data_IF_296966308413
#
_entry.id   IF_296966308413
#
_cell.length_a   1.000
_cell.length_b   1.000
_cell.length_c   1.000
_cell.angle_alpha   90.00
_cell.angle_beta   90.00
_cell.angle_gamma   90.00
#
_symmetry.space_group_name_H-M   'P 1'
#
loop_
_entity.id
_entity.type
_entity.pdbx_description
1 polymer ?
#
# COMPACT_ATOMS: atom_id res chain seq x y z
N UNK A 1 -15.35 23.84 17.50
CA UNK A 1 -14.59 22.65 16.00
C UNK A 1 -14.56 23.72 15.20
N UNK A 2 -12.80 24.15 15.10
CA UNK A 2 -12.32 24.65 13.87
C UNK A 2 -12.44 23.78 12.34
N UNK A 3 -13.23 24.14 11.67
CA UNK A 3 -13.26 23.14 10.42
C UNK A 3 -12.44 23.26 9.42
N UNK A 4 -11.31 24.85 9.23
CA UNK A 4 -10.70 25.09 8.73
C UNK A 4 -9.60 24.18 8.96
N UNK A 5 -8.94 24.20 9.89
CA UNK A 5 -8.27 23.47 10.60
C UNK A 5 -8.25 22.11 10.47
N UNK A 6 -9.11 21.50 10.52
CA UNK A 6 -9.23 19.72 10.51
C UNK A 6 -9.40 20.03 8.84
N UNK A 7 -9.81 20.41 8.16
CA UNK A 7 -9.72 20.57 6.37
C UNK A 7 -8.37 20.30 5.67
N UNK A 8 -7.32 21.70 6.56
CA UNK A 8 -5.97 21.43 6.31
C UNK A 8 -5.18 20.08 7.15
N UNK A 9 -5.34 19.54 8.18
CA UNK A 9 -5.16 18.48 8.55
C UNK A 9 -5.77 17.45 7.76
N UNK A 10 -6.83 17.24 7.03
CA UNK A 10 -7.22 16.01 6.14
C UNK A 10 -6.42 16.30 5.16
N UNK A 11 -6.48 17.17 4.24
CA UNK A 11 -5.27 16.93 2.90
C UNK A 11 -3.84 16.60 3.03
N UNK A 12 -3.22 17.32 4.24
CA UNK A 12 -1.91 16.59 4.63
C UNK A 12 -1.78 15.31 4.80
N UNK A 13 -2.69 14.39 5.33
CA UNK A 13 -3.18 12.90 5.65
C UNK A 13 -3.63 12.33 4.38
N UNK A 14 -4.56 13.28 4.15
CA UNK A 14 -5.17 12.68 2.56
C UNK A 14 -4.29 12.13 1.41
N UNK A 15 -3.13 13.20 1.12
CA UNK A 15 -2.17 13.11 0.20
C UNK A 15 -1.25 11.63 0.97
N UNK A 16 -0.43 11.74 1.73
CA UNK A 16 -0.15 10.63 2.43
C UNK A 16 -0.56 9.23 1.95
N UNK A 17 -2.09 9.28 2.02
CA UNK A 17 -2.49 7.95 2.00
C UNK A 17 -2.60 7.90 0.37
N UNK A 18 -2.80 8.70 -0.34
CA UNK A 18 -2.91 8.52 -2.08
C UNK A 18 -2.13 8.32 -2.76
N UNK A 19 -0.82 8.94 -1.95
CA UNK A 19 0.91 8.41 -2.55
C UNK A 19 0.94 6.81 -1.72
N UNK A 20 0.08 6.20 -1.03
CA UNK A 20 0.35 5.27 -0.58
C UNK A 20 -0.87 4.28 -1.47
N UNK A 21 -1.44 4.44 -1.89
CA UNK A 21 -2.64 3.76 -2.15
C UNK A 21 -2.86 4.45 -3.69
N UNK A 22 -2.45 4.81 -4.62
CA UNK A 22 -2.66 5.19 -5.77
C UNK A 22 -3.81 5.07 -6.81
N UNK A 23 -4.58 3.89 -6.01
CA UNK A 23 -5.80 3.63 -6.95
C UNK A 23 -7.15 4.65 -6.15
N UNK A 24 -6.85 5.55 -5.40
CA UNK A 24 -7.67 6.45 -4.43
C UNK A 24 -6.81 8.22 -5.38
N UNK A 25 -7.87 9.14 -5.44
CA UNK A 25 -7.13 10.19 -5.33
C UNK A 25 -6.87 10.80 -4.05
N UNK A 26 -6.17 12.12 -3.67
CA UNK A 26 -6.38 12.96 -2.61
C UNK A 26 -7.24 13.53 -2.34
N UNK A 27 -8.15 14.54 -3.40
CA UNK A 27 -8.97 14.94 -2.63
C UNK A 27 -10.22 14.42 -2.53
N UNK A 28 -10.46 13.13 -2.81
CA UNK A 28 -11.86 12.00 -2.49
C UNK A 28 -11.57 11.49 -1.24
N UNK A 29 -10.26 11.24 -1.04
CA UNK A 29 -9.63 10.63 0.10
C UNK A 29 -9.96 11.88 1.66
N UNK A 30 -9.65 13.32 1.08
CA UNK A 30 -10.03 14.17 2.04
C UNK A 30 -11.62 14.28 1.96
N UNK A 31 -12.32 14.51 1.63
CA UNK A 31 -13.56 14.74 1.21
C UNK A 31 -14.08 13.23 2.21
N UNK A 32 -13.99 11.86 2.16
CA UNK A 32 -14.59 11.03 2.75
C UNK A 32 -13.41 11.06 4.21
N UNK A 33 -12.83 11.75 4.71
CA UNK A 33 -12.23 12.06 6.01
C UNK A 33 -13.39 13.28 6.98
N UNK A 34 -13.72 14.19 5.74
CA UNK A 34 -13.98 15.28 6.16
C UNK A 34 -15.63 14.63 6.67
N UNK A 35 -16.39 14.19 5.52
CA UNK A 35 -17.46 13.71 6.04
C UNK A 35 -17.45 12.48 6.86
N UNK A 36 -17.21 12.01 7.31
CA UNK A 36 -16.74 11.33 8.30
C UNK A 36 -16.83 11.98 9.36
N UNK A 37 -15.78 13.41 9.77
CA UNK A 37 -15.81 14.02 10.59
C UNK A 37 -17.19 14.71 10.98
N UNK A 38 -17.83 15.34 9.96
CA UNK A 38 -18.98 15.51 10.08
C UNK A 38 -19.81 14.55 10.46
N UNK A 39 -20.09 13.29 10.45
CA UNK A 39 -20.95 12.21 10.83
C UNK A 39 -20.86 12.13 12.06
N UNK A 40 -19.45 11.94 12.33
CA UNK A 40 -19.04 11.45 13.91
C UNK A 40 -18.59 12.49 14.93
N UNK A 41 -19.46 14.01 14.48
CA UNK A 41 -19.26 15.15 15.11
C UNK A 41 -19.05 15.30 16.51
N UNK A 42 -20.16 14.19 16.95
CA UNK A 42 -20.30 14.53 18.90
C UNK A 42 -18.71 13.48 19.39
N UNK A 43 -18.24 12.91 18.49
CA UNK A 43 -17.46 11.52 19.23
C UNK A 43 -16.34 12.47 18.47
N UNK A 44 -15.49 12.88 17.73
CA UNK A 44 -14.70 14.09 17.32
C UNK A 44 -14.77 15.28 18.35
N UNK A 45 -15.54 15.70 18.47
CA UNK A 45 -15.25 16.87 19.56
C UNK A 45 -14.54 17.47 20.09
N UNK A 46 -15.10 16.34 21.26
CA UNK A 46 -13.60 16.31 22.51
C UNK A 46 -12.39 15.91 21.91
N UNK A 47 -11.84 15.88 20.96
CA UNK A 47 -10.52 15.03 20.47
C UNK A 47 -9.83 16.19 19.27
N UNK A 48 -11.09 17.27 19.01
CA UNK A 48 -10.33 18.18 17.40
C UNK A 48 -9.36 18.91 17.49
N UNK A 49 -8.98 19.23 18.97
CA UNK A 49 -8.01 20.42 19.46
C UNK A 49 -6.58 19.35 19.47
N UNK A 50 -6.90 17.85 19.32
CA UNK A 50 -5.81 16.72 19.43
C UNK A 50 -5.21 16.60 18.12
N UNK A 51 -4.36 16.94 17.23
CA UNK A 51 -3.89 17.17 16.31
C UNK A 51 -3.02 15.76 16.16
N UNK A 52 -2.53 15.19 16.86
CA UNK A 52 -1.72 13.63 17.10
C UNK A 52 -3.24 12.63 16.84
N UNK A 53 -4.54 12.93 17.55
CA UNK A 53 -5.44 11.58 17.54
C UNK A 53 -6.50 11.81 16.30
N UNK A 54 -6.49 13.33 16.00
CA UNK A 54 -7.19 13.81 14.65
C UNK A 54 -6.16 13.15 13.75
N UNK A 55 -5.16 13.07 13.27
CA UNK A 55 -4.15 12.46 12.48
C UNK A 55 -4.59 10.75 12.32
N UNK A 56 -4.68 10.39 13.29
CA UNK A 56 -4.90 9.02 13.51
C UNK A 56 -6.18 8.56 12.99
N UNK A 57 -7.59 9.10 13.42
CA UNK A 57 -8.85 8.98 12.86
C UNK A 57 -8.62 9.15 11.22
N UNK A 58 -8.61 10.35 10.98
CA UNK A 58 -8.43 10.57 9.19
C UNK A 58 -7.28 9.46 8.75
N UNK A 59 -5.84 9.52 9.29
CA UNK A 59 -5.17 8.02 8.83
C UNK A 59 -6.06 6.88 8.84
N UNK A 60 -7.06 6.06 9.40
CA UNK A 60 -7.58 4.99 9.27
C UNK A 60 -8.99 5.30 8.45
N UNK A 61 -9.75 6.51 8.65
CA UNK A 61 -10.64 6.34 7.77
C UNK A 61 -10.06 6.35 6.20
N UNK A 62 -9.06 7.41 5.73
CA UNK A 62 -8.52 7.20 4.34
C UNK A 62 -8.22 5.96 3.78
N UNK A 63 -7.50 5.17 5.39
CA UNK A 63 -7.28 3.76 4.48
C UNK A 63 -8.53 2.70 4.22
N UNK A 64 -9.30 3.33 5.02
CA UNK A 64 -10.37 2.49 5.01
C UNK A 64 -11.11 2.57 3.58
N UNK A 65 -11.61 3.96 3.60
CA UNK A 65 -11.83 4.63 2.25
C UNK A 65 -11.03 3.81 0.43
N UNK A 66 -9.81 3.83 0.94
CA UNK A 66 -8.60 2.89 -0.34
C UNK A 66 -9.03 1.59 -0.65
N UNK A 67 -9.35 1.00 0.92
CA UNK A 67 -9.41 -0.49 0.49
C UNK A 67 -10.72 -0.43 -0.14
N UNK A 68 -12.06 0.12 0.46
CA UNK A 68 -13.04 -0.10 -0.22
C UNK A 68 -12.83 0.03 -1.75
N UNK A 69 -12.00 1.32 -2.62
CA UNK A 69 -12.25 1.54 -3.81
C UNK A 69 -11.10 0.49 -4.32
N UNK A 70 -10.49 -0.29 -3.89
CA UNK A 70 -9.37 -1.07 -4.28
C UNK A 70 -10.48 -2.60 -4.37
N UNK A 71 -11.34 -3.03 -3.85
CA UNK A 71 -12.24 -3.49 -3.71
C UNK A 71 -13.30 -3.82 -5.04
N UNK A 72 -13.64 -2.48 -5.03
CA UNK A 72 -14.70 -2.30 -6.13
C UNK A 72 -14.00 -2.21 -7.44
N UNK A 73 -12.65 -2.00 -7.66
CA UNK A 73 -11.86 -2.19 -8.40
C UNK A 73 -11.33 -3.64 -8.43
N UNK A 74 -11.36 -4.44 -8.03
CA UNK A 74 -10.71 -5.59 -8.21
C UNK A 74 -11.80 -6.29 -8.61
N UNK A 75 -13.39 -6.33 -8.39
CA UNK A 75 -14.60 -6.78 -8.49
C UNK A 75 -14.56 -6.47 -10.13
N UNK A 76 -14.63 -5.07 -10.61
CA UNK A 76 -14.97 -4.58 -11.83
C UNK A 76 -14.07 -4.64 -12.69
N UNK A 77 -12.61 -4.83 -12.53
CA UNK A 77 -11.52 -5.03 -13.38
C UNK A 77 -11.15 -6.18 -13.28
N UNK A 78 -11.51 -7.47 -12.53
CA UNK A 78 -11.06 -8.71 -12.24
C UNK A 78 -9.77 -8.79 -12.30
N UNK A 79 -8.80 -7.48 -11.59
CA UNK A 79 -7.56 -7.36 -11.06
C UNK A 79 -6.87 -6.66 -9.76
N UNK A 80 -5.61 -7.72 -9.18
CA UNK A 80 -5.92 -7.16 -7.81
C UNK A 80 -4.82 -5.96 -7.63
N UNK A 81 -5.12 -5.08 -7.01
CA UNK A 81 -4.17 -3.64 -6.71
C UNK A 81 -3.14 -4.15 -5.83
N UNK A 82 -1.66 -3.92 -5.80
CA UNK A 82 -1.18 -4.03 -4.66
C UNK A 82 -0.76 -2.81 -4.39
N UNK A 83 -0.78 -2.59 -2.77
CA UNK A 83 -0.07 -1.56 -1.74
C UNK A 83 1.01 -1.22 -1.81
N UNK A 84 1.70 -0.36 -1.46
CA UNK A 84 2.91 0.06 -1.08
C UNK A 84 3.51 -1.50 0.06
N UNK A 85 3.16 -1.74 1.14
CA UNK A 85 2.69 -1.78 2.01
C UNK A 85 2.78 -3.68 1.58
N UNK A 86 2.06 -4.29 0.86
CA UNK A 86 1.90 -5.54 0.26
C UNK A 86 3.22 -5.85 -0.85
N UNK A 87 3.94 -5.04 -1.77
CA UNK A 87 4.56 -4.91 -2.52
C UNK A 87 6.05 -5.60 -1.28
N UNK A 88 6.30 -4.31 -0.63
CA UNK A 88 7.10 -4.68 0.45
C UNK A 88 7.21 -6.04 0.72
N UNK A 89 6.24 -6.56 1.37
CA UNK A 89 6.00 -8.21 1.65
C UNK A 89 6.44 -9.43 1.09
N UNK A 90 5.68 -8.89 -0.37
CA UNK A 90 6.10 -9.73 -1.35
C UNK A 90 8.14 -9.72 -1.85
N UNK A 91 8.68 -8.68 -1.48
CA UNK A 91 10.15 -7.95 -1.67
C UNK A 91 10.27 -9.62 -0.15
N UNK A 92 9.87 -9.76 0.79
CA UNK A 92 10.47 -9.74 1.86
C UNK A 92 10.36 -12.10 1.67
N UNK A 93 9.29 -12.30 0.31
CA UNK A 93 9.59 -14.18 0.20
C UNK A 93 10.69 -13.87 -0.87
N UNK A 94 11.54 -13.11 -1.51
CA UNK A 94 12.82 -13.25 -2.58
C UNK A 94 13.73 -14.01 -1.54
N UNK A 95 14.15 -13.80 -0.11
CA UNK A 95 14.71 -14.54 0.41
C UNK A 95 15.19 -15.98 0.94
N UNK A 96 13.94 -16.40 0.50
CA UNK A 96 13.65 -18.13 0.29
C UNK A 96 13.76 -18.69 -0.94
N UNK A 97 14.30 -19.75 -0.90
CA UNK A 97 15.00 -20.34 -1.90
C UNK A 97 13.69 -20.96 -2.72
N UNK A 98 13.49 -21.83 -4.06
CA UNK A 98 12.11 -22.31 -4.29
C UNK A 98 11.47 -23.15 -3.42
N UNK A 99 12.20 -24.22 -3.12
CA UNK A 99 12.30 -25.11 -2.31
C UNK A 99 11.56 -25.17 -0.99
N UNK A 100 12.30 -24.05 -0.33
CA UNK A 100 11.90 -23.53 1.22
C UNK A 100 10.42 -22.69 1.07
N UNK A 101 10.34 -22.33 -0.51
CA UNK A 101 8.90 -21.18 -1.00
C UNK A 101 7.51 -22.25 -0.80
N UNK A 102 8.10 -23.58 -1.96
CA UNK A 102 6.89 -24.47 -2.07
C UNK A 102 6.95 -25.19 -0.88
N UNK A 103 7.28 -25.29 0.28
CA UNK A 103 6.82 -25.87 1.22
C UNK A 103 6.07 -24.88 2.29
N UNK A 104 5.59 -23.28 2.05
CA UNK A 104 4.94 -22.47 2.90
C UNK A 104 3.56 -22.89 2.31
N UNK A 105 3.45 -22.75 0.99
CA UNK A 105 2.11 -22.47 0.51
C UNK A 105 0.95 -23.68 0.59
N UNK A 106 2.14 -24.99 0.90
CA UNK A 106 0.87 -26.12 1.31
C UNK A 106 0.35 -26.05 2.91
N UNK A 107 0.92 -24.86 3.83
CA UNK A 107 0.45 -25.29 5.20
C UNK A 107 -0.97 -24.30 5.75
N UNK A 108 -0.84 -23.86 4.52
CA UNK A 108 -2.75 -22.60 4.65
C UNK A 108 -3.23 -22.10 3.48
N UNK A 109 -3.54 -23.12 2.54
CA UNK A 109 -4.41 -22.88 1.55
C UNK A 109 -5.59 -23.59 2.02
N UNK A 110 -5.96 -21.96 2.25
CA UNK A 110 -7.80 -22.36 2.16
C UNK A 110 -8.62 -22.80 1.11
N UNK A 111 -8.74 -23.55 0.53
CA UNK A 111 -9.65 -24.30 -0.48
C UNK A 111 -10.86 -23.19 -0.78
N UNK A 112 -11.71 -22.78 -0.70
CA UNK A 112 -13.01 -22.18 0.09
C UNK A 112 -12.56 -20.65 -0.23
N UNK A 113 -11.86 -19.88 -0.17
CA UNK A 113 -11.48 -18.20 -0.20
C UNK A 113 -10.90 -18.22 -1.92
N UNK A 114 -10.88 -17.76 -2.49
CA UNK A 114 -10.31 -17.26 -4.35
C UNK A 114 -10.12 -15.43 -3.72
N UNK A 115 -9.84 -15.11 -2.66
CA UNK A 115 -9.44 -13.83 -2.86
C UNK A 115 -7.77 -13.59 -3.16
N UNK A 116 -7.40 -13.38 -3.94
CA UNK A 116 -6.19 -13.12 -4.76
C UNK A 116 -5.00 -12.69 -3.73
N UNK A 117 -5.19 -12.13 -2.95
CA UNK A 117 -4.10 -12.05 -1.52
C UNK A 117 -3.17 -13.46 -1.17
N UNK A 118 -3.81 -14.88 -2.01
CA UNK A 118 -3.56 -15.88 -1.29
C UNK A 118 -2.67 -16.57 -2.19
N UNK A 119 -2.21 -15.92 -3.48
CA UNK A 119 -1.23 -16.26 -4.38
C UNK A 119 0.41 -15.68 -4.27
N UNK A 120 0.75 -15.99 -2.86
CA UNK A 120 2.35 -15.66 -3.05
C UNK A 120 3.18 -15.65 -3.88
N UNK A 121 2.81 -16.92 -4.24
CA UNK A 121 4.06 -17.53 -5.78
C UNK A 121 3.97 -16.36 -6.36
N UNK A 122 2.78 -16.04 -7.32
CA UNK A 122 2.05 -14.94 -7.61
C UNK A 122 2.87 -13.25 -7.50
N UNK A 123 2.63 -12.87 -6.09
CA UNK A 123 2.86 -11.69 -5.45
C UNK A 123 4.59 -12.06 -5.56
N UNK A 124 5.43 -13.34 -5.85
CA UNK A 124 6.67 -13.24 -5.50
C UNK A 124 7.39 -13.06 -7.27
N UNK A 125 6.95 -13.34 -8.10
CA UNK A 125 7.06 -13.68 -9.59
C UNK A 125 6.88 -11.81 -9.98
N UNK A 126 5.97 -11.39 -9.46
CA UNK A 126 5.95 -9.59 -9.74
C UNK A 126 6.48 -8.77 -9.20
N UNK A 127 6.39 -9.19 -7.91
CA UNK A 127 8.08 -8.36 -6.99
C UNK A 127 9.13 -8.53 -7.95
N UNK A 128 9.67 -9.62 -8.02
CA UNK A 128 10.86 -9.94 -9.21
C UNK A 128 11.18 -9.14 -10.51
N UNK A 129 9.78 -9.10 -11.09
CA UNK A 129 9.50 -8.85 -12.53
C UNK A 129 9.34 -7.19 -12.39
N UNK A 130 8.61 -6.55 -11.65
CA UNK A 130 8.66 -4.96 -11.00
C UNK A 130 9.88 -4.99 -10.25
N UNK A 131 10.75 -5.30 -10.10
CA UNK A 131 11.95 -4.88 -9.25
C UNK A 131 13.36 -4.31 -10.13
N UNK A 132 13.33 -5.59 -10.96
CA UNK A 132 14.35 -5.69 -12.35
C UNK A 132 14.15 -4.17 -13.24
N UNK A 133 12.69 -3.64 -13.02
CA UNK A 133 12.52 -2.19 -13.41
C UNK A 133 12.80 -0.69 -12.80
N UNK A 134 13.15 -1.00 -11.98
CA UNK A 134 13.48 -0.33 -10.79
C UNK A 134 14.88 0.78 -11.46
N UNK A 135 15.35 2.05 -10.86
CA UNK A 135 16.84 2.58 -10.84
C UNK A 135 17.46 1.15 -10.27
N UNK A 136 18.94 1.41 -10.42
CA UNK A 136 20.00 0.33 -9.63
C UNK A 136 20.25 0.75 -8.46
N UNK A 137 20.09 2.31 -7.87
CA UNK A 137 19.34 2.27 -6.87
C UNK A 137 18.90 1.74 -5.64
N UNK A 138 17.08 2.35 -6.15
CA UNK A 138 16.43 1.19 -5.32
C UNK A 138 16.37 0.15 -5.47
N UNK A 139 16.51 -0.64 -6.15
CA UNK A 139 16.98 -2.48 -6.85
C UNK A 139 18.07 -2.54 -5.37
N UNK A 140 19.41 -1.84 -5.23
CA UNK A 140 20.11 -2.27 -4.56
C UNK A 140 19.80 -2.15 -2.88
N UNK A 141 18.68 -1.07 -2.40
CA UNK A 141 18.33 -0.45 -1.04
C UNK A 141 17.19 -1.47 -0.68
N UNK A 142 16.29 -1.58 -1.82
CA UNK A 142 15.53 -2.71 -1.43
C UNK A 142 15.94 -4.08 -1.18
N UNK A 143 16.41 -4.66 -2.35
CA UNK A 143 17.41 -5.83 -1.90
C UNK A 143 18.13 -6.12 -1.03
N UNK A 144 19.13 -5.13 -0.45
CA UNK A 144 19.66 -4.69 0.94
C UNK A 144 19.18 -4.86 2.02
N UNK A 145 17.63 -4.22 1.99
CA UNK A 145 17.17 -3.61 3.23
C UNK A 145 16.29 -4.93 3.55
N UNK A 146 15.57 -5.06 3.13
CA UNK A 146 14.29 -6.06 2.85
C UNK A 146 14.51 -7.28 2.35
N UNK A 147 15.31 -7.95 1.98
CA UNK A 147 15.93 -9.40 1.09
C UNK A 147 17.16 -9.84 2.28
N UNK A 148 17.84 -8.89 2.51
CA UNK A 148 19.47 -9.14 2.87
C UNK A 148 19.54 -8.90 4.46
N UNK A 149 18.42 -7.67 5.24
CA UNK A 149 17.92 -7.90 6.31
C UNK A 149 18.89 -6.21 6.81
N UNK A 150 20.27 -5.91 5.64
CA UNK A 150 20.56 -5.17 6.50
C UNK A 150 20.46 -3.65 6.86
N UNK A 151 20.84 -3.16 7.49
CA UNK A 151 20.12 -1.70 8.23
C UNK A 151 20.76 -0.44 6.84
N UNK A 152 19.61 0.73 7.08
CA UNK A 152 19.77 1.52 6.25
C UNK A 152 21.30 2.62 7.47
N UNK A 153 22.13 2.88 6.82
CA UNK A 153 23.02 4.04 7.39
C UNK A 153 22.32 5.65 7.18
N UNK A 154 21.96 5.94 6.71
CA UNK A 154 21.36 7.18 6.28
C UNK A 154 20.11 7.46 6.19
N UNK A 155 19.48 8.58 6.41
CA UNK A 155 18.18 9.42 6.54
C UNK A 155 17.63 9.36 5.18
N UNK A 156 18.37 9.74 4.21
CA UNK A 156 18.18 9.79 2.35
C UNK A 156 18.02 8.63 1.95
N UNK A 157 18.70 7.41 2.46
CA UNK A 157 18.60 6.48 2.09
C UNK A 157 17.02 5.94 2.66
N UNK A 158 16.39 5.32 3.86
CA UNK A 158 15.67 5.31 4.66
C UNK A 158 14.40 5.99 3.74
N UNK A 159 14.83 7.27 3.74
CA UNK A 159 13.50 8.10 2.47
C UNK A 159 13.45 7.60 0.58
N UNK A 160 14.91 7.11 0.43
CA UNK A 160 14.70 7.20 -1.13
C UNK A 160 14.53 4.57 -1.39
N UNK A 161 14.75 4.23 0.12
CA UNK A 161 13.58 3.20 0.23
C UNK A 161 12.69 3.21 0.21
N UNK A 162 12.04 4.18 1.15
CA UNK A 162 10.64 4.17 1.08
C UNK A 162 9.72 4.51 -0.09
N UNK A 163 10.63 5.02 -1.01
CA UNK A 163 9.87 6.18 -2.22
C UNK A 163 10.24 4.30 -3.20
N UNK A 164 11.23 3.47 -3.41
CA UNK A 164 11.70 2.71 -3.91
C UNK A 164 10.51 1.46 -3.61
N UNK A 165 9.74 1.24 -2.42
CA UNK A 165 8.53 0.46 -2.42
C UNK A 165 7.28 0.83 -2.74
N UNK A 166 7.47 2.19 -2.82
CA UNK A 166 5.89 2.64 -3.65
C UNK A 166 6.14 2.58 -5.41
N UNK A 167 7.44 3.03 -5.80
CA UNK A 167 7.99 2.34 -6.95
C UNK A 167 7.77 1.09 -7.00
N UNK A 168 8.06 0.09 -6.73
CA UNK A 168 7.68 -1.53 -6.43
C UNK A 168 6.58 -1.67 -6.92
N UNK A 169 5.74 -0.83 -5.76
CA UNK A 169 3.92 -1.12 -5.98
C UNK A 169 3.18 -0.90 -7.50
N UNK A 170 3.71 0.26 -8.16
CA UNK A 170 3.02 0.85 -9.09
C UNK A 170 3.78 -0.25 -10.71
N UNK A 171 5.09 -0.52 -10.32
CA UNK A 171 5.67 -1.37 -11.66
C UNK A 171 5.05 -3.01 -11.59
N UNK A 172 4.62 -3.44 -9.92
CA UNK A 172 3.58 -4.48 -10.08
C UNK A 172 2.28 -4.42 -10.53
N UNK A 173 1.42 -3.61 -10.38
CA UNK A 173 0.45 -2.84 -10.50
C UNK A 173 0.16 -2.48 -12.32
N UNK A 174 1.22 -2.44 -12.53
CA UNK A 174 1.61 -1.94 -14.34
C UNK A 174 1.77 -3.50 -14.77
N UNK A 175 2.49 -3.88 -14.63
CA UNK A 175 2.72 -6.13 -15.16
C UNK A 175 1.34 -6.71 -15.05
N UNK A 176 0.40 -5.94 -14.64
CA UNK A 176 -0.83 -7.10 -13.78
C UNK A 176 -1.56 -6.14 -15.10
N UNK A 177 -1.71 -5.51 -15.27
CA UNK A 177 -2.85 -4.58 -16.31
C UNK A 177 -1.63 -4.66 -17.78
N UNK A 178 -0.83 -5.04 -18.20
CA UNK A 178 -0.37 -5.20 -19.19
C UNK A 178 -0.11 -6.51 -20.00
N UNK A 179 -0.44 -7.41 -18.85
CA UNK A 179 -1.13 -8.63 -19.24
C UNK A 179 -2.24 -9.03 -19.83
N UNK A 180 -3.03 -8.18 -19.33
CA UNK A 180 -4.73 -8.17 -19.63
C UNK A 180 -4.81 -7.65 -20.97
N UNK A 181 -3.97 -6.92 -21.40
CA UNK A 181 -4.09 -6.45 -23.03
C UNK A 181 -3.59 -7.24 -24.05
N UNK A 182 -2.96 -8.12 -23.54
CA UNK A 182 -2.18 -9.05 -24.90
C UNK A 182 -3.00 -10.38 -24.59
N UNK A 183 -3.58 -10.93 -23.68
CA UNK A 183 -4.38 -12.17 -23.59
C UNK A 183 -5.95 -11.99 -24.35
#
# INVERSE_FOLDING_TARGET
MDWEHLADLAGKVAYVVAERWHIVEADDVKQAMLEHALRERKNIAPVADNERMMRKIFYTVGQRYAARERVYRDLMDGEYFYTADEARNALKLLIYTTDEFANMIGKKDMLNHCEITDNLHTARMEAEAGLKKLSDRYQRLLMSHYVFGLPIGSEADKKACQRGVIALSYEMNRSIRRKAVHA
#
